data_IF_108100838743
#
_entry.id   IF_108100838743
#
_cell.length_a   1.000
_cell.length_b   1.000
_cell.length_c   1.000
_cell.angle_alpha   90.00
_cell.angle_beta   90.00
_cell.angle_gamma   90.00
#
_symmetry.space_group_name_H-M   'P 1'
#
loop_
_entity.id
_entity.type
_entity.pdbx_description
1 polymer ?
#
# COMPACT_ATOMS: atom_id res chain seq x y z
N UNK A 1 18.56 0.70 10.13
CA UNK A 1 17.17 0.56 9.62
C UNK A 1 17.45 -0.52 8.28
N UNK A 2 16.88 -1.95 8.36
CA UNK A 2 16.20 -2.72 7.29
C UNK A 2 16.24 -1.25 6.19
N UNK A 3 17.03 -1.89 5.09
CA UNK A 3 16.53 -0.86 3.58
C UNK A 3 15.05 -1.59 3.45
N UNK A 4 14.34 -0.76 3.30
CA UNK A 4 13.26 -0.74 2.46
C UNK A 4 13.21 -0.99 0.66
N UNK A 5 12.72 -1.99 0.40
CA UNK A 5 12.76 -2.41 -0.89
C UNK A 5 11.18 -2.37 -1.29
N UNK A 6 11.20 -2.14 -2.85
CA UNK A 6 10.06 -3.04 -3.41
C UNK A 6 10.96 -3.69 -4.49
N UNK A 7 10.43 -5.00 -4.39
CA UNK A 7 11.02 -6.06 -4.94
C UNK A 7 10.35 -5.89 -7.00
N UNK A 8 11.72 -5.70 -7.73
CA UNK A 8 11.47 -5.83 -9.03
C UNK A 8 10.80 -6.72 -9.60
N UNK A 9 10.74 -8.17 -9.17
CA UNK A 9 10.14 -9.66 -9.24
C UNK A 9 8.07 -9.09 -9.03
N UNK A 10 8.04 -7.91 -8.67
CA UNK A 10 6.41 -7.52 -7.71
C UNK A 10 6.09 -7.37 -9.52
N UNK A 11 6.45 -6.64 -10.27
CA UNK A 11 6.01 -6.43 -11.86
C UNK A 11 5.71 -7.73 -12.62
N UNK A 12 6.49 -8.84 -12.50
CA UNK A 12 6.93 -9.74 -13.42
C UNK A 12 6.05 -11.41 -12.70
N UNK A 13 5.96 -11.34 -11.62
CA UNK A 13 5.61 -12.70 -11.22
C UNK A 13 4.54 -12.72 -9.99
N UNK A 14 3.95 -11.30 -9.38
CA UNK A 14 2.80 -11.28 -8.98
C UNK A 14 1.67 -10.84 -9.68
N UNK A 15 0.81 -11.85 -10.30
CA UNK A 15 -0.71 -12.09 -10.75
C UNK A 15 -1.45 -10.73 -10.11
N UNK A 16 -1.62 -10.73 -9.07
CA UNK A 16 -2.56 -10.02 -8.45
C UNK A 16 -2.24 -8.28 -8.45
N UNK A 17 -0.52 -8.11 -8.39
CA UNK A 17 -0.46 -7.22 -8.86
C UNK A 17 -0.48 -6.59 -10.60
N UNK A 18 -0.52 -7.36 -10.84
CA UNK A 18 -0.53 -7.81 -12.66
C UNK A 18 -1.72 -7.25 -13.05
N UNK A 19 -2.90 -7.96 -12.36
CA UNK A 19 -4.19 -7.51 -12.73
C UNK A 19 -4.70 -6.22 -12.16
N UNK A 20 -4.05 -5.36 -11.57
CA UNK A 20 -4.51 -4.06 -10.88
C UNK A 20 -4.25 -3.19 -12.20
N UNK A 21 -5.13 -1.87 -12.40
CA UNK A 21 -5.25 -0.82 -12.83
C UNK A 21 -4.01 0.04 -12.60
N UNK A 22 -3.91 1.01 -13.22
CA UNK A 22 -2.84 1.88 -13.20
C UNK A 22 -3.03 2.51 -11.70
N UNK A 23 -4.06 2.94 -11.47
CA UNK A 23 -4.28 4.17 -10.02
C UNK A 23 -4.32 2.89 -8.89
N UNK A 24 -5.00 1.89 -9.11
CA UNK A 24 -4.76 0.72 -7.61
C UNK A 24 -3.12 0.56 -7.96
N UNK A 25 -2.22 0.34 -8.47
CA UNK A 25 -1.00 -0.17 -8.64
C UNK A 25 -0.19 0.97 -8.04
N UNK A 26 -0.18 2.27 -8.38
CA UNK A 26 0.27 3.32 -7.69
C UNK A 26 -0.01 3.81 -6.48
N UNK A 27 -1.17 3.60 -6.01
CA UNK A 27 -1.55 3.28 -4.33
C UNK A 27 -1.14 2.12 -3.51
N UNK A 28 -0.92 1.11 -4.41
CA UNK A 28 -0.22 0.32 -3.86
C UNK A 28 1.23 0.76 -3.34
N UNK A 29 1.72 0.96 -4.41
CA UNK A 29 3.48 1.42 -4.41
C UNK A 29 3.13 2.22 -3.45
N UNK A 30 2.80 3.88 -3.15
CA UNK A 30 2.82 4.64 -2.69
C UNK A 30 2.38 4.10 -1.14
N UNK A 31 1.82 3.05 -0.76
CA UNK A 31 0.85 2.71 0.10
C UNK A 31 2.58 1.51 1.45
N UNK A 32 3.20 1.16 0.06
CA UNK A 32 4.69 0.25 0.53
C UNK A 32 5.68 1.44 0.48
N UNK A 33 5.77 2.27 0.20
CA UNK A 33 7.17 3.19 0.15
C UNK A 33 7.03 4.54 1.38
N UNK A 34 6.00 5.01 1.04
CA UNK A 34 5.56 5.67 1.86
C UNK A 34 6.61 5.97 3.44
N UNK A 35 6.72 7.38 3.88
CA UNK A 35 7.47 7.51 5.32
C UNK A 35 7.17 7.06 6.47
N UNK A 36 5.66 6.87 6.36
CA UNK A 36 4.36 6.41 7.38
C UNK A 36 4.67 5.01 7.43
N UNK A 37 4.94 4.09 6.91
CA UNK A 37 5.00 2.68 6.87
C UNK A 37 6.13 2.53 7.72
N UNK A 38 5.70 1.27 8.78
CA UNK A 38 6.37 0.96 9.61
C UNK A 38 6.61 -0.71 9.12
N UNK A 39 7.74 -1.06 9.79
CA UNK A 39 7.89 -2.59 9.49
C UNK A 39 7.82 -3.93 9.42
N UNK A 40 6.12 -3.45 9.93
CA UNK A 40 4.96 -4.28 10.65
C UNK A 40 4.05 -3.78 8.77
N UNK A 41 4.48 -3.21 8.36
CA UNK A 41 3.18 -2.54 7.32
C UNK A 41 2.16 -2.23 7.83
N UNK A 42 1.93 -2.36 9.33
CA UNK A 42 0.32 -1.81 9.79
C UNK A 42 0.59 -0.10 10.58
N UNK A 43 0.09 1.03 9.83
CA UNK A 43 0.45 1.83 10.23
C UNK A 43 -1.01 2.80 9.99
N UNK A 44 -0.71 4.03 11.05
CA UNK A 44 -1.75 5.20 10.82
C UNK A 44 -2.04 5.90 10.08
N UNK A 45 -2.75 6.34 9.05
CA UNK A 45 -2.40 6.72 8.04
C UNK A 45 -4.08 7.47 7.69
N UNK A 46 -3.88 9.17 7.64
CA UNK A 46 -5.35 9.54 7.24
C UNK A 46 -5.27 9.83 5.70
N UNK A 47 -7.03 9.92 5.28
CA UNK A 47 -7.67 9.89 3.93
C UNK A 47 -6.95 11.21 3.31
N UNK A 48 -6.74 12.36 4.39
CA UNK A 48 -6.08 13.58 4.00
C UNK A 48 -4.70 13.60 3.86
N UNK A 49 -3.96 13.12 4.31
CA UNK A 49 -2.75 12.33 4.32
C UNK A 49 -2.83 11.92 2.91
N UNK A 50 -3.03 11.01 2.58
CA UNK A 50 -2.81 9.95 1.19
C UNK A 50 -3.55 10.73 0.10
N UNK A 51 -4.24 11.72 0.41
CA UNK A 51 -5.01 12.28 -0.41
C UNK A 51 -3.93 13.53 -1.10
N UNK A 52 -3.35 14.59 -0.16
CA UNK A 52 -2.72 15.07 -0.30
C UNK A 52 -1.23 14.85 -1.17
N UNK A 53 -0.21 13.34 -0.60
CA UNK A 53 0.96 13.02 -1.02
C UNK A 53 0.44 12.14 -2.18
N UNK A 54 -0.39 11.49 -2.57
CA UNK A 54 -0.61 10.59 -3.42
C UNK A 54 -1.80 10.89 -4.65
N UNK A 55 -2.42 12.48 -5.03
CA UNK A 55 -2.35 13.13 -5.86
C UNK A 55 -4.21 12.08 -5.79
N UNK A 56 -4.94 12.07 -4.91
CA UNK A 56 -5.86 11.47 -5.48
C UNK A 56 -7.26 12.13 -4.44
N UNK A 57 -8.49 12.46 -5.44
CA UNK A 57 -9.50 12.90 -4.35
C UNK A 57 -10.12 11.89 -3.60
N UNK A 58 -10.81 12.27 -2.37
CA UNK A 58 -10.80 11.65 -0.61
C UNK A 58 -11.89 10.72 -0.93
N UNK A 59 -12.88 10.63 -2.56
CA UNK A 59 -14.14 9.92 -3.17
C UNK A 59 -13.59 8.56 -3.69
N UNK A 60 -12.96 9.15 -4.38
CA UNK A 60 -11.67 8.19 -5.44
C UNK A 60 -11.19 7.24 -4.68
N UNK A 61 -10.07 7.55 -3.35
CA UNK A 61 -9.24 7.07 -2.59
C UNK A 61 -9.98 5.96 -1.71
N UNK A 62 -11.47 6.00 -1.16
CA UNK A 62 -12.15 5.08 -0.63
C UNK A 62 -12.28 3.41 -1.43
N UNK A 63 -12.58 4.00 -2.32
CA UNK A 63 -13.00 3.06 -3.45
C UNK A 63 -11.77 1.86 -3.86
N UNK A 64 -10.88 2.71 -3.53
CA UNK A 64 -9.33 2.19 -4.46
C UNK A 64 -8.78 2.00 -3.07
N UNK A 65 -8.60 2.23 -1.71
CA UNK A 65 -8.32 1.31 -0.70
C UNK A 65 -9.32 -0.01 -0.49
N UNK A 66 -10.49 0.29 -0.69
CA UNK A 66 -11.50 -1.23 -0.81
C UNK A 66 -10.99 -1.60 -1.54
N UNK A 67 -10.40 -1.41 -3.31
CA UNK A 67 -10.36 -2.27 -4.23
C UNK A 67 -9.02 -3.34 -4.38
N UNK A 68 -8.13 -2.62 -2.90
CA UNK A 68 -7.14 -3.23 -2.91
C UNK A 68 -6.76 -4.37 -1.63
N UNK A 69 -8.32 -4.89 -0.87
CA UNK A 69 -8.17 -6.03 -0.21
C UNK A 69 -8.28 -7.16 -1.34
N UNK A 70 -7.77 -8.47 -0.71
CA UNK A 70 -7.25 -8.45 0.63
C UNK A 70 -5.69 -8.64 1.03
N UNK A 71 -4.80 -7.35 -0.35
CA UNK A 71 -3.23 -7.72 0.15
C UNK A 71 -3.10 -5.72 1.03
N UNK A 72 -3.90 -5.22 0.58
CA UNK A 72 -4.28 -3.71 1.64
C UNK A 72 -5.77 -3.99 2.37
N UNK A 73 -5.34 -3.77 3.81
CA UNK A 73 -6.64 -3.60 4.78
C UNK A 73 -6.73 -2.30 5.12
N UNK A 74 -7.61 -1.77 4.89
CA UNK A 74 -7.97 0.12 5.38
C UNK A 74 -9.23 -0.33 6.55
N UNK A 75 -8.80 0.30 7.19
CA UNK A 75 -10.15 0.72 8.48
C UNK A 75 -10.28 1.67 8.99
N UNK A 76 -11.34 2.48 8.21
CA UNK A 76 -11.77 3.78 8.41
C UNK A 76 -11.54 4.37 9.85
N UNK A 77 -11.74 3.57 10.74
CA UNK A 77 -12.92 4.36 11.86
C UNK A 77 -11.13 4.07 12.73
N UNK A 78 -10.71 4.03 12.64
CA UNK A 78 -8.73 3.81 13.39
C UNK A 78 -7.85 4.71 12.08
N UNK A 79 -8.07 5.01 11.10
CA UNK A 79 -6.93 5.81 9.88
C UNK A 79 -6.29 4.63 9.92
N UNK A 80 -6.61 3.39 10.23
CA UNK A 80 -4.94 2.43 10.04
C UNK A 80 -5.07 1.45 8.34
N UNK A 81 -4.42 1.36 8.13
CA UNK A 81 -4.05 0.79 6.83
C UNK A 81 -2.53 -0.70 7.37
N UNK A 82 -3.16 -1.41 6.84
CA UNK A 82 -2.48 -2.98 6.78
C UNK A 82 -2.37 -3.33 5.37
N UNK A 83 -0.96 -3.52 5.20
CA UNK A 83 -0.17 -3.85 3.49
C UNK A 83 0.09 -5.27 4.69
N UNK A 84 -0.56 -6.22 3.69
CA UNK A 84 -0.16 -7.88 4.54
C UNK A 84 1.33 -8.19 3.35
N UNK A 85 1.77 -9.30 4.57
CA UNK A 85 3.10 -10.21 3.93
C UNK A 85 4.22 -8.91 3.46
N UNK A 86 4.27 -7.77 4.66
CA UNK A 86 5.50 -7.03 4.30
C UNK A 86 6.52 -7.25 4.84
N UNK A 87 6.80 -7.81 6.02
CA UNK A 87 8.09 -8.69 6.19
C UNK A 87 8.60 -10.17 5.57
N UNK A 88 7.51 -10.37 5.41
CA UNK A 88 8.21 -11.62 4.12
C UNK A 88 8.77 -11.39 3.04
N UNK A 89 8.36 -10.07 2.25
CA UNK A 89 8.80 -9.19 1.19
C UNK A 89 10.48 -8.37 1.53
N UNK A 90 10.39 -7.99 3.24
CA UNK A 90 11.59 -7.14 3.10
C UNK A 90 12.90 -8.43 3.95
N UNK A 91 12.54 -9.63 3.99
CA UNK A 91 13.47 -10.28 4.50
C UNK A 91 14.18 -10.83 3.13
N UNK A 92 15.43 -10.24 2.50
CA UNK A 92 16.57 -10.55 2.21
C UNK A 92 17.35 -11.96 2.90
N UNK A 93 16.94 -12.85 2.18
CA UNK A 93 18.16 -14.09 2.32
C UNK A 93 19.62 -13.79 2.05
#
# INVERSE_FOLDING_TARGET
MPERGFASETWNSDEWFQDLSRDQRYLFIYLWTNDHCNPAGLYHITLKTISDEALFSKDELRELLNSLAPKVIWYPETNLIWVKNFIKRQSKS
#
